data_IF_819843996522
#
_entry.id   IF_819843996522
#
_cell.length_a   1.000
_cell.length_b   1.000
_cell.length_c   1.000
_cell.angle_alpha   90.00
_cell.angle_beta   90.00
_cell.angle_gamma   90.00
#
_symmetry.space_group_name_H-M   'P 1'
#
loop_
_entity.id
_entity.type
_entity.pdbx_description
1 polymer ?
#
# COMPACT_ATOMS: atom_id res chain seq x y z
N UNK A 1 -19.23 71.39 -20.07
CA UNK A 1 -20.81 71.33 -19.98
C UNK A 1 -21.26 70.10 -18.93
N UNK A 2 -22.47 70.31 -18.74
CA UNK A 2 -23.30 69.82 -18.42
C UNK A 2 -22.98 68.43 -17.43
N UNK A 3 -23.23 67.83 -16.12
CA UNK A 3 -24.29 68.38 -15.16
C UNK A 3 -25.57 68.19 -15.40
N UNK A 4 -26.17 67.68 -14.48
CA UNK A 4 -25.91 67.50 -12.86
C UNK A 4 -26.54 66.23 -12.08
N UNK A 5 -26.51 65.13 -11.41
CA UNK A 5 -27.11 63.96 -10.50
C UNK A 5 -27.04 63.73 -9.55
N UNK A 6 -27.70 64.05 -8.31
CA UNK A 6 -26.93 63.57 -6.70
C UNK A 6 -28.29 62.53 -6.04
N UNK A 7 -27.69 61.93 -4.71
CA UNK A 7 -28.38 61.13 -3.94
C UNK A 7 -28.37 59.49 -4.77
N UNK A 8 -28.22 58.55 -3.18
CA UNK A 8 -28.51 58.57 -1.57
C UNK A 8 -29.76 58.10 -1.30
N UNK A 9 -29.91 57.06 -0.55
CA UNK A 9 -28.73 56.35 0.40
C UNK A 9 -29.72 55.50 1.10
N UNK A 10 -28.87 54.92 2.32
CA UNK A 10 -29.28 54.26 3.48
C UNK A 10 -29.66 53.16 3.05
N UNK A 11 -29.13 51.61 4.20
CA UNK A 11 -29.47 50.36 4.50
C UNK A 11 -30.77 49.76 5.13
N UNK A 12 -30.80 48.79 4.96
CA UNK A 12 -30.57 48.18 6.01
C UNK A 12 -30.57 46.28 6.16
N UNK A 13 -30.07 45.59 7.46
CA UNK A 13 -29.75 44.30 7.34
C UNK A 13 -30.52 43.51 8.38
N UNK A 14 -31.26 42.56 7.34
CA UNK A 14 -31.78 41.50 8.10
C UNK A 14 -32.25 39.58 6.96
N UNK A 15 -31.57 38.64 7.43
CA UNK A 15 -32.29 37.14 6.67
C UNK A 15 -31.63 36.45 7.60
N UNK A 16 -32.59 35.87 8.27
CA UNK A 16 -32.90 34.42 8.42
C UNK A 16 -31.65 33.69 9.53
N UNK A 17 -31.87 33.92 10.60
CA UNK A 17 -31.89 32.71 11.39
C UNK A 17 -32.86 31.89 12.20
N UNK A 18 -33.69 31.19 12.31
CA UNK A 18 -34.71 31.02 13.43
C UNK A 18 -33.92 30.87 14.65
N UNK A 19 -34.11 31.52 15.77
CA UNK A 19 -34.02 31.00 17.41
C UNK A 19 -35.31 29.42 17.74
N UNK A 20 -34.83 28.61 18.01
CA UNK A 20 -35.78 27.99 19.09
C UNK A 20 -35.00 27.38 20.46
N UNK A 21 -36.06 27.88 21.45
CA UNK A 21 -35.35 28.43 22.49
C UNK A 21 -36.07 26.92 23.99
N UNK A 22 -35.09 26.75 24.53
CA UNK A 22 -35.53 25.98 26.08
C UNK A 22 -36.27 24.89 25.83
N UNK A 23 -36.57 24.09 26.85
CA UNK A 23 -36.81 24.34 28.25
C UNK A 23 -36.23 22.54 29.11
N UNK A 24 -35.80 23.42 30.40
CA UNK A 24 -35.38 22.41 31.92
C UNK A 24 -35.70 21.81 31.66
N UNK A 25 -35.48 20.37 32.64
CA UNK A 25 -34.17 20.45 33.55
C UNK A 25 -33.34 19.02 32.79
N UNK A 26 -32.84 18.19 33.55
CA UNK A 26 -32.50 17.91 35.24
C UNK A 26 -31.16 17.85 35.59
N UNK A 27 -30.85 17.09 37.26
CA UNK A 27 -29.35 17.47 37.87
C UNK A 27 -28.83 15.80 37.74
N UNK A 28 -27.85 15.77 37.87
CA UNK A 28 -27.08 14.40 38.71
C UNK A 28 -25.43 14.88 38.65
N UNK A 29 -25.00 15.19 39.95
CA UNK A 29 -23.39 15.30 40.18
C UNK A 29 -23.31 14.34 41.41
N UNK A 30 -22.13 13.25 41.36
CA UNK A 30 -20.71 13.52 42.20
C UNK A 30 -19.67 13.22 41.21
N UNK A 31 -18.63 14.10 41.23
CA UNK A 31 -17.68 14.48 42.17
C UNK A 31 -16.86 13.32 43.07
N UNK A 32 -15.29 13.08 42.22
CA UNK A 32 -14.09 12.44 42.76
C UNK A 32 -14.15 10.94 43.29
N UNK A 33 -13.37 10.58 42.79
CA UNK A 33 -11.80 9.80 43.62
C UNK A 33 -10.56 9.94 42.90
N UNK A 34 -9.24 10.61 43.43
CA UNK A 34 -8.18 10.19 42.73
C UNK A 34 -7.71 8.97 43.69
N UNK A 35 -6.98 8.20 42.79
CA UNK A 35 -6.20 7.04 43.60
C UNK A 35 -4.83 6.86 42.47
N UNK A 36 -3.90 6.12 43.17
CA UNK A 36 -2.39 6.58 42.50
C UNK A 36 -1.96 4.98 42.32
N UNK A 37 -0.80 4.73 41.63
CA UNK A 37 0.26 4.08 41.30
C UNK A 37 -0.17 2.77 40.88
N UNK A 38 0.14 2.71 39.93
CA UNK A 38 1.15 1.04 39.16
C UNK A 38 1.76 1.79 37.95
N UNK A 39 3.25 1.92 38.10
CA UNK A 39 4.36 2.11 37.23
C UNK A 39 4.81 1.04 36.89
N UNK A 40 4.44 0.15 35.75
CA UNK A 40 5.43 -1.15 35.64
C UNK A 40 5.87 -0.93 34.06
N UNK A 41 6.95 -0.89 33.63
CA UNK A 41 8.05 -1.05 33.08
C UNK A 41 7.88 -2.59 32.58
N UNK A 42 7.18 -2.80 31.52
CA UNK A 42 7.80 -4.05 30.73
C UNK A 42 8.24 -3.94 29.30
N UNK A 43 9.46 -4.14 29.15
CA UNK A 43 10.43 -3.92 28.27
C UNK A 43 10.09 -4.73 26.91
N UNK A 44 10.77 -4.49 25.77
CA UNK A 44 11.51 -5.42 24.55
C UNK A 44 10.28 -5.93 23.56
N UNK A 45 11.09 -5.19 22.40
CA UNK A 45 10.70 -6.44 21.21
C UNK A 45 9.36 -5.57 19.90
N UNK A 46 10.10 -4.54 19.40
CA UNK A 46 10.38 -4.69 18.14
C UNK A 46 9.80 -5.52 17.69
N UNK A 47 7.90 -4.92 17.17
CA UNK A 47 7.02 -5.39 16.44
C UNK A 47 7.65 -5.34 14.72
N UNK A 48 7.39 -6.17 14.17
CA UNK A 48 8.05 -6.49 12.69
C UNK A 48 6.74 -5.94 12.31
N UNK A 49 6.54 -4.85 11.43
CA UNK A 49 5.79 -4.37 10.80
C UNK A 49 5.12 -4.79 9.46
N UNK A 50 4.23 -5.69 9.45
CA UNK A 50 4.17 -6.21 8.81
C UNK A 50 2.84 -5.70 7.70
N UNK A 51 2.57 -5.65 6.37
CA UNK A 51 1.77 -4.53 6.14
C UNK A 51 0.34 -5.12 6.29
N UNK A 52 -0.20 -4.28 6.75
CA UNK A 52 -1.84 -4.67 7.04
C UNK A 52 -2.34 -3.98 6.22
N UNK A 53 -3.20 -4.90 5.36
CA UNK A 53 -4.29 -4.57 4.39
C UNK A 53 -5.15 -4.52 5.07
N UNK A 54 -5.38 -2.73 5.09
CA UNK A 54 -6.34 -2.19 5.57
C UNK A 54 -8.41 -2.64 4.96
N UNK A 55 -7.96 -3.30 4.03
CA UNK A 55 -9.13 -3.36 3.41
C UNK A 55 -10.60 -4.64 3.48
N UNK A 56 -9.47 -5.37 4.74
CA UNK A 56 -10.66 -6.69 5.42
C UNK A 56 -10.26 -6.82 6.98
N UNK A 57 -11.54 -7.52 7.04
CA UNK A 57 -12.18 -8.12 8.04
C UNK A 57 -11.50 -9.33 8.18
N UNK A 58 -10.73 -9.99 7.39
CA UNK A 58 -11.38 -11.10 7.03
C UNK A 58 -8.92 -11.40 7.52
N UNK A 59 -8.34 -12.48 7.72
CA UNK A 59 -7.14 -12.51 7.81
C UNK A 59 -6.24 -12.55 6.61
N UNK A 60 -7.46 -13.77 5.58
CA UNK A 60 -7.07 -14.06 4.26
C UNK A 60 -7.42 -12.58 3.31
N UNK A 61 -6.74 -13.68 2.10
CA UNK A 61 -7.24 -12.29 0.66
C UNK A 61 -8.45 -13.30 0.16
N UNK A 62 -8.94 -11.81 -0.93
CA UNK A 62 -10.34 -12.17 -1.26
C UNK A 62 -10.30 -11.35 -2.49
N UNK A 63 -10.59 -12.40 -4.01
CA UNK A 63 -11.17 -13.63 -4.07
C UNK A 63 -10.06 -14.65 -3.41
N UNK A 64 -10.55 -16.20 -2.71
CA UNK A 64 -9.54 -16.82 -2.38
C UNK A 64 -8.87 -17.82 -3.57
N UNK A 65 -8.13 -18.80 -3.51
CA UNK A 65 -6.88 -19.13 -4.27
C UNK A 65 -5.59 -20.17 -4.13
N UNK A 66 -5.55 -21.40 -4.68
CA UNK A 66 -4.29 -21.63 -4.03
C UNK A 66 -2.84 -20.74 -4.52
N UNK A 67 -3.21 -20.27 -5.54
CA UNK A 67 -2.18 -19.12 -6.37
C UNK A 67 -1.88 -18.21 -6.34
N UNK A 68 -0.96 -16.67 -6.18
CA UNK A 68 -1.29 -15.76 -6.58
C UNK A 68 -0.10 -15.46 -7.36
N UNK A 69 -0.43 -14.29 -8.25
CA UNK A 69 0.26 -13.87 -9.22
C UNK A 69 1.14 -12.14 -8.29
N UNK A 70 1.85 -11.72 -7.63
CA UNK A 70 2.32 -11.14 -6.90
C UNK A 70 3.55 -10.19 -8.55
N UNK A 71 2.39 -9.08 -8.56
CA UNK A 71 3.14 -8.02 -9.58
C UNK A 71 3.51 -7.00 -9.15
N UNK A 72 4.72 -6.43 -9.36
CA UNK A 72 5.33 -5.65 -8.44
C UNK A 72 6.04 -4.54 -9.99
N UNK A 73 5.75 -3.26 -10.01
CA UNK A 73 6.01 -1.86 -10.81
C UNK A 73 6.70 -1.17 -9.66
N UNK A 74 7.98 -1.51 -10.49
CA UNK A 74 9.73 -1.07 -8.99
C UNK A 74 10.32 0.19 -10.11
N UNK A 75 11.09 0.52 -9.18
CA UNK A 75 12.57 1.29 -10.12
C UNK A 75 13.35 0.69 -10.73
N UNK A 76 13.57 1.08 -11.98
CA UNK A 76 14.31 0.01 -12.81
C UNK A 76 15.89 -0.88 -12.18
N UNK A 77 16.73 0.27 -11.52
CA UNK A 77 17.94 0.07 -10.89
C UNK A 77 17.72 -0.62 -9.70
N UNK A 78 16.58 -0.90 -9.25
CA UNK A 78 16.36 -1.79 -7.95
C UNK A 78 16.54 -3.07 -8.59
N UNK A 79 16.11 -3.86 -9.66
CA UNK A 79 15.93 -5.00 -10.05
C UNK A 79 16.52 -6.10 -9.74
N UNK A 80 17.98 -5.80 -10.22
CA UNK A 80 18.74 -6.65 -10.06
C UNK A 80 18.86 -7.32 -8.04
N UNK A 81 18.72 -6.40 -7.61
CA UNK A 81 19.23 -6.19 -5.85
C UNK A 81 17.81 -7.03 -5.62
N UNK A 82 16.62 -6.97 -5.89
CA UNK A 82 15.46 -7.74 -5.78
C UNK A 82 15.28 -9.04 -6.16
N UNK A 83 15.86 -9.22 -7.31
CA UNK A 83 16.13 -10.66 -8.10
C UNK A 83 17.10 -11.02 -7.07
N UNK A 84 18.18 -10.94 -7.22
CA UNK A 84 19.15 -11.80 -5.98
C UNK A 84 18.68 -12.15 -5.00
N UNK A 85 17.82 -11.26 -4.15
CA UNK A 85 17.51 -11.53 -2.75
C UNK A 85 16.35 -12.63 -2.74
N UNK A 86 15.19 -12.64 -4.05
CA UNK A 86 14.20 -13.27 -4.03
C UNK A 86 14.86 -14.85 -4.64
N UNK A 87 16.20 -14.57 -5.20
CA UNK A 87 16.51 -16.22 -5.51
C UNK A 87 17.01 -16.91 -4.32
N UNK A 88 17.95 -16.05 -3.22
CA UNK A 88 18.62 -16.31 -2.74
C UNK A 88 17.61 -16.89 -1.13
N UNK A 89 16.09 -16.39 -1.29
CA UNK A 89 14.35 -17.21 -0.58
C UNK A 89 14.42 -18.33 -1.08
N UNK A 90 14.79 -18.77 -2.39
CA UNK A 90 14.33 -19.86 -2.89
C UNK A 90 13.33 -19.50 -3.74
N UNK A 91 12.56 -18.30 -4.25
CA UNK A 91 12.10 -18.24 -5.30
C UNK A 91 12.89 -18.14 -6.68
N UNK A 92 12.39 -19.13 -7.78
CA UNK A 92 13.42 -19.59 -9.34
C UNK A 92 12.62 -19.13 -9.99
N UNK A 93 11.01 -18.62 -10.02
CA UNK A 93 10.20 -18.59 -11.04
C UNK A 93 10.31 -16.88 -11.02
N UNK A 94 10.78 -16.02 -11.93
CA UNK A 94 10.70 -14.55 -11.69
C UNK A 94 10.30 -13.88 -13.58
N UNK A 95 9.40 -13.41 -14.30
CA UNK A 95 9.29 -13.00 -15.19
C UNK A 95 9.40 -11.29 -14.64
N UNK A 96 10.02 -10.77 -16.11
CA UNK A 96 10.78 -9.06 -15.74
C UNK A 96 10.08 -8.84 -17.25
N UNK A 97 9.73 -7.05 -16.94
CA UNK A 97 9.48 -6.56 -18.33
C UNK A 97 9.44 -5.08 -18.15
N UNK A 98 9.99 -3.77 -19.26
CA UNK A 98 10.06 -2.48 -19.15
C UNK A 98 8.66 -2.21 -19.29
N UNK A 99 8.49 -1.14 -18.67
CA UNK A 99 6.89 -0.80 -18.61
C UNK A 99 7.16 1.10 -18.43
N UNK A 100 6.40 1.92 -18.47
CA UNK A 100 5.76 3.25 -18.39
C UNK A 100 4.92 3.68 -17.52
N UNK A 101 4.77 4.77 -16.70
CA UNK A 101 3.65 5.07 -15.79
C UNK A 101 3.75 5.95 -14.87
N UNK A 102 3.01 6.75 -14.57
CA UNK A 102 2.95 7.82 -13.59
C UNK A 102 2.12 7.30 -12.23
N UNK A 103 2.63 8.43 -11.36
CA UNK A 103 1.42 8.42 -10.16
C UNK A 103 1.41 9.09 -9.56
N UNK A 104 0.36 10.35 -9.90
CA UNK A 104 -0.15 11.75 -9.53
C UNK A 104 -0.26 11.54 -8.10
N UNK A 105 0.16 11.94 -7.28
CA UNK A 105 -0.06 12.22 -5.40
C UNK A 105 -0.38 13.87 -5.19
N UNK A 106 -1.04 14.17 -5.47
CA UNK A 106 -1.43 15.86 -5.39
C UNK A 106 -0.67 16.72 -5.67
N UNK A 107 -0.21 17.07 -7.12
CA UNK A 107 1.04 17.75 -7.28
C UNK A 107 2.09 17.26 -6.88
N UNK A 108 2.86 16.62 -6.35
CA UNK A 108 4.15 15.87 -5.91
C UNK A 108 4.71 15.78 -7.41
N UNK A 109 5.52 16.07 -7.93
CA UNK A 109 6.49 15.58 -8.92
C UNK A 109 7.54 14.57 -8.35
N UNK A 110 7.17 13.75 -8.96
CA UNK A 110 8.23 12.68 -9.09
C UNK A 110 9.66 12.86 -9.96
N UNK A 111 10.80 12.57 -9.13
CA UNK A 111 12.09 13.13 -9.32
C UNK A 111 12.75 11.88 -10.10
N UNK A 112 13.36 12.09 -11.33
CA UNK A 112 14.12 10.88 -11.91
C UNK A 112 15.70 11.46 -12.28
N UNK A 113 16.82 10.91 -11.74
CA UNK A 113 18.07 11.90 -12.27
C UNK A 113 18.01 13.00 -12.12
N UNK A 114 17.45 13.86 -11.05
CA UNK A 114 17.57 15.06 -10.63
C UNK A 114 16.80 16.09 -11.53
N UNK A 115 15.64 15.47 -12.74
CA UNK A 115 14.80 15.85 -13.05
C UNK A 115 13.30 15.70 -12.73
N UNK A 116 12.68 16.92 -12.28
CA UNK A 116 11.44 16.63 -11.72
C UNK A 116 10.21 16.21 -13.29
N UNK A 117 9.32 15.14 -13.25
CA UNK A 117 8.41 14.91 -13.73
C UNK A 117 7.02 15.73 -13.27
N UNK A 118 6.60 16.20 -14.32
CA UNK A 118 5.23 16.87 -14.43
C UNK A 118 3.97 16.01 -14.05
N UNK A 119 2.92 15.59 -13.69
CA UNK A 119 1.91 14.92 -13.37
C UNK A 119 1.58 13.20 -14.39
N UNK A 120 1.40 14.14 -15.88
CA UNK A 120 1.18 13.41 -17.14
C UNK A 120 2.42 13.02 -17.93
N UNK A 121 3.78 13.05 -17.03
CA UNK A 121 4.61 12.67 -17.87
C UNK A 121 5.46 11.06 -17.27
N UNK A 122 4.80 10.11 -18.04
CA UNK A 122 5.35 8.78 -18.48
C UNK A 122 6.70 8.60 -17.93
N UNK A 123 7.17 8.07 -16.87
CA UNK A 123 8.32 7.46 -15.77
C UNK A 123 8.74 6.23 -16.57
N UNK A 124 10.01 6.01 -16.64
CA UNK A 124 10.53 4.56 -16.86
C UNK A 124 10.41 3.46 -15.29
N UNK A 125 10.19 2.22 -15.59
CA UNK A 125 9.41 1.60 -14.57
C UNK A 125 10.04 0.25 -14.97
N UNK A 126 9.73 -0.90 -14.45
CA UNK A 126 10.48 -2.30 -14.63
C UNK A 126 9.01 -2.65 -13.79
N UNK A 127 7.89 -3.47 -14.16
CA UNK A 127 6.94 -4.62 -13.94
C UNK A 127 7.59 -5.87 -13.70
N UNK A 128 7.72 -6.66 -12.85
CA UNK A 128 8.45 -7.65 -11.87
C UNK A 128 7.24 -8.91 -12.06
N UNK A 129 6.80 -9.86 -12.20
CA UNK A 129 6.07 -10.51 -11.90
C UNK A 129 6.05 -12.23 -11.74
N UNK A 130 5.62 -12.73 -10.21
CA UNK A 130 5.57 -14.06 -9.45
C UNK A 130 4.73 -14.47 -8.97
N UNK A 131 4.35 -16.02 -9.75
CA UNK A 131 3.41 -16.81 -9.40
C UNK A 131 3.85 -17.71 -8.41
N UNK A 132 3.11 -17.72 -7.30
CA UNK A 132 3.41 -18.44 -5.80
C UNK A 132 2.37 -19.05 -5.50
N UNK A 133 2.47 -20.04 -4.45
CA UNK A 133 1.23 -20.63 -3.03
C UNK A 133 1.03 -19.75 -2.20
N UNK A 134 0.06 -19.47 -2.08
CA UNK A 134 -0.60 -18.37 -1.15
C UNK A 134 0.07 -18.49 0.46
N UNK A 135 0.92 -19.45 0.71
CA UNK A 135 1.66 -19.53 1.87
C UNK A 135 2.99 -18.85 1.81
N UNK A 136 3.22 -18.63 0.42
CA UNK A 136 4.67 -17.83 0.11
C UNK A 136 4.41 -16.09 -0.14
N UNK A 137 3.02 -16.09 -0.20
CA UNK A 137 2.99 -14.23 -1.07
C UNK A 137 3.47 -13.31 -0.28
N UNK A 138 3.25 -13.30 1.48
CA UNK A 138 3.69 -12.27 2.52
C UNK A 138 5.42 -12.69 2.43
N UNK A 139 5.84 -13.20 2.04
CA UNK A 139 7.43 -13.63 2.85
C UNK A 139 7.94 -13.25 0.71
N UNK A 140 7.38 -12.91 -0.02
CA UNK A 140 7.46 -12.17 -1.67
C UNK A 140 7.72 -10.89 -1.55
N UNK A 141 6.01 -9.85 -1.24
CA UNK A 141 5.85 -8.81 -0.54
C UNK A 141 7.02 -8.33 0.46
N UNK A 142 7.25 -9.09 1.38
CA UNK A 142 8.09 -8.40 2.58
C UNK A 142 9.62 -8.30 1.50
N UNK A 143 10.27 -9.09 1.42
CA UNK A 143 11.42 -9.34 0.47
C UNK A 143 11.36 -8.11 -0.62
N UNK A 144 10.52 -8.01 -1.34
CA UNK A 144 10.48 -7.08 -2.32
C UNK A 144 10.77 -5.69 -1.87
N UNK A 145 9.68 -5.44 -0.75
CA UNK A 145 9.52 -4.31 -0.35
C UNK A 145 10.59 -4.05 0.47
N UNK A 146 11.53 -4.72 1.33
CA UNK A 146 13.15 -4.26 1.89
C UNK A 146 13.85 -4.31 0.95
N UNK A 147 13.91 -4.75 -0.24
CA UNK A 147 15.24 -4.49 -1.19
C UNK A 147 14.97 -3.53 -1.81
N UNK A 148 13.78 -2.93 -2.57
CA UNK A 148 13.69 -1.92 -3.82
C UNK A 148 12.91 -0.64 -2.84
N UNK A 149 12.47 -0.59 -1.55
CA UNK A 149 12.39 0.61 -0.98
C UNK A 149 13.34 1.79 -1.09
N UNK A 150 12.99 3.24 -0.95
CA UNK A 150 14.38 4.38 -0.89
C UNK A 150 13.61 4.58 0.18
N UNK A 151 12.32 4.75 0.17
CA UNK A 151 11.32 6.28 0.77
C UNK A 151 11.02 7.22 -0.13
N UNK A 152 11.50 7.45 -0.89
CA UNK A 152 11.13 8.68 -1.87
C UNK A 152 10.25 8.01 -2.95
N UNK A 153 9.19 9.36 -3.71
CA UNK A 153 7.96 8.98 -4.33
C UNK A 153 8.33 8.44 -5.40
N UNK A 154 7.63 7.43 -5.85
CA UNK A 154 7.85 6.84 -7.35
C UNK A 154 8.42 5.72 -6.96
N UNK A 155 8.91 4.76 -5.52
CA UNK A 155 9.29 3.78 -5.65
C UNK A 155 8.40 2.48 -6.21
N UNK A 156 7.14 2.60 -6.34
CA UNK A 156 6.55 1.48 -6.73
C UNK A 156 5.47 0.86 -6.53
N UNK A 157 4.83 0.37 -6.65
CA UNK A 157 3.45 -0.44 -6.29
C UNK A 157 3.45 -2.09 -5.91
N UNK A 158 2.94 -3.07 -6.05
CA UNK A 158 2.96 -4.10 -6.01
C UNK A 158 1.32 -4.50 -5.50
N UNK A 159 0.56 -5.35 -7.17
CA UNK A 159 -0.28 -5.70 -6.45
C UNK A 159 -0.84 -7.09 -6.59
N UNK A 160 -1.74 -7.87 -5.84
CA UNK A 160 -1.67 -9.08 -5.60
C UNK A 160 -2.88 -9.82 -6.74
N UNK A 161 -2.38 -10.81 -7.81
CA UNK A 161 -4.07 -11.13 -8.49
C UNK A 161 -4.30 -12.48 -8.02
N UNK A 162 -5.55 -13.34 -8.12
CA UNK A 162 -5.39 -14.72 -7.88
C UNK A 162 -5.10 -15.49 -9.39
N UNK A 163 -4.72 -16.48 -9.31
CA UNK A 163 -4.51 -17.53 -10.03
C UNK A 163 -4.93 -19.00 -10.22
N UNK A 164 -5.92 -19.40 -11.28
CA UNK A 164 -6.55 -20.43 -10.82
C UNK A 164 -5.38 -21.74 -10.99
N UNK A 165 -4.79 -21.84 -11.96
CA UNK A 165 -3.99 -23.42 -12.16
C UNK A 165 -2.28 -22.36 -12.79
N UNK A 166 -1.54 -23.50 -12.55
CA UNK A 166 0.07 -23.58 -13.13
C UNK A 166 0.19 -24.93 -13.89
N UNK A 167 1.01 -24.17 -15.28
CA UNK A 167 0.93 -25.33 -15.96
C UNK A 167 2.36 -25.53 -16.61
N UNK A 168 3.28 -26.32 -16.03
CA UNK A 168 4.78 -26.69 -16.66
C UNK A 168 4.79 -27.48 -18.23
N UNK A 169 4.93 -26.28 -19.46
CA UNK A 169 4.93 -26.58 -20.72
C UNK A 169 5.75 -27.54 -21.00
N UNK A 170 6.63 -28.03 -20.71
CA UNK A 170 7.80 -28.90 -20.93
C UNK A 170 7.47 -30.57 -20.45
N UNK A 171 6.36 -30.38 -19.24
CA UNK A 171 5.96 -31.89 -18.72
C UNK A 171 4.74 -32.23 -18.54
N UNK A 172 3.93 -31.04 -18.70
CA UNK A 172 2.03 -31.00 -19.25
C UNK A 172 1.95 -31.18 -17.31
N UNK A 173 2.44 -31.32 -15.75
CA UNK A 173 2.42 -30.86 -14.82
C UNK A 173 1.58 -30.01 -14.47
N UNK A 174 0.68 -30.00 -13.40
CA UNK A 174 -0.08 -28.77 -13.42
C UNK A 174 -0.42 -28.48 -11.44
N UNK A 175 -0.88 -27.19 -11.13
CA UNK A 175 -1.13 -26.74 -9.78
C UNK A 175 0.55 -26.98 -8.89
N UNK A 176 0.39 -27.23 -7.79
CA UNK A 176 1.87 -26.99 -7.15
C UNK A 176 3.08 -27.86 -7.65
N UNK A 177 2.75 -29.18 -8.74
CA UNK A 177 3.78 -29.89 -8.93
C UNK A 177 4.52 -28.82 -10.24
N UNK A 178 3.75 -28.16 -10.86
CA UNK A 178 3.75 -26.99 -11.97
C UNK A 178 4.74 -25.78 -11.34
N UNK A 179 3.89 -25.26 -10.11
CA UNK A 179 4.71 -24.08 -9.25
C UNK A 179 5.92 -24.54 -8.43
N UNK A 180 6.21 -25.60 -8.34
CA UNK A 180 7.24 -26.05 -7.33
C UNK A 180 8.88 -26.00 -7.73
N UNK A 181 9.61 -25.52 -7.99
CA UNK A 181 10.76 -25.31 -8.54
C UNK A 181 11.80 -26.01 -8.00
N UNK A 182 12.84 -27.16 -8.34
CA UNK A 182 13.73 -27.65 -7.52
C UNK A 182 15.19 -26.99 -6.80
N UNK A 183 15.05 -27.07 -5.87
CA UNK A 183 15.70 -26.47 -4.85
C UNK A 183 15.16 -25.02 -4.45
N UNK A 184 14.01 -24.82 -4.18
CA UNK A 184 13.15 -24.06 -4.32
C UNK A 184 12.85 -23.81 -2.43
N UNK A 185 12.20 -22.33 -2.36
CA UNK A 185 11.61 -22.11 -0.93
C UNK A 185 11.05 -23.13 -0.13
N UNK A 186 10.03 -24.37 -0.96
CA UNK A 186 9.91 -25.80 -0.41
C UNK A 186 10.35 -26.60 0.27
N UNK A 187 11.57 -26.80 -0.55
CA UNK A 187 12.84 -27.97 -0.81
C UNK A 187 13.30 -27.52 0.40
N UNK A 188 13.72 -25.90 0.76
CA UNK A 188 14.73 -25.51 1.88
C UNK A 188 14.18 -25.49 3.39
N UNK A 189 12.78 -25.17 3.20
CA UNK A 189 11.90 -24.96 4.49
C UNK A 189 11.78 -26.68 5.02
N UNK A 190 12.09 -27.34 4.75
CA UNK A 190 11.68 -28.93 4.53
C UNK A 190 13.11 -29.72 4.85
N UNK A 191 14.19 -28.49 4.88
CA UNK A 191 15.74 -28.76 5.35
C UNK A 191 16.43 -28.35 6.78
N UNK A 192 15.10 -27.27 7.29
CA UNK A 192 15.85 -26.68 8.74
C UNK A 192 14.82 -27.24 9.69
#
# INVERSE_FOLDING_TARGET
MVTIARAGGVTPLHSHHKRFSLIITTSIRPKLIYSQFSLLYLTTRNTAILPVIKAQTSQDYVPDAEFYKVEAILRPWRIEKVSSALLKMGIRGVTVSDVRGFGAQGGSTERQGGSEFSEDKFVAKVKMEIVVTKSQVEAVIDKIIGEAKTGEIGDGKIFLVPISDVIRVRTGERGEMAERMTGGRSDMSSTA
#
